data_IF_605408594215
#
_entry.id   IF_605408594215
#
_cell.length_a   1.000
_cell.length_b   1.000
_cell.length_c   1.000
_cell.angle_alpha   90.00
_cell.angle_beta   90.00
_cell.angle_gamma   90.00
#
_symmetry.space_group_name_H-M   'P 1'
#
loop_
_entity.id
_entity.type
_entity.pdbx_description
1 polymer ?
#
# COMPACT_ATOMS: atom_id res chain seq x y z
N UNK A 1 25.06 29.72 3.82
CA UNK A 1 24.87 28.25 5.37
C UNK A 1 23.21 28.34 4.96
N UNK A 2 22.48 28.72 5.78
CA UNK A 2 20.83 28.33 5.84
C UNK A 2 20.46 28.62 4.45
N UNK A 3 21.02 29.74 3.40
CA UNK A 3 20.36 30.13 2.36
C UNK A 3 20.79 28.96 1.64
N UNK A 4 22.07 28.32 1.57
CA UNK A 4 22.61 27.51 0.05
C UNK A 4 21.87 25.94 0.91
N UNK A 5 22.08 25.59 2.07
CA UNK A 5 20.97 24.51 2.37
C UNK A 5 19.54 24.25 1.85
N UNK A 6 18.69 25.62 1.99
CA UNK A 6 17.74 25.48 1.87
C UNK A 6 17.66 25.57 -0.04
N UNK A 7 18.43 25.90 -0.56
CA UNK A 7 18.24 25.94 -2.34
C UNK A 7 19.38 24.80 -2.69
N UNK A 8 19.34 23.37 -2.30
CA UNK A 8 20.21 22.52 -2.20
C UNK A 8 18.84 21.55 -2.27
N UNK A 9 18.13 21.67 -0.97
CA UNK A 9 16.90 20.91 -0.57
C UNK A 9 15.74 20.90 -1.28
N UNK A 10 15.50 22.54 -2.02
CA UNK A 10 14.69 22.83 -2.95
C UNK A 10 14.55 21.87 -3.91
N UNK A 11 16.10 21.82 -4.52
CA UNK A 11 16.42 21.38 -5.77
C UNK A 11 16.06 19.39 -5.91
N UNK A 12 16.17 19.04 -4.77
CA UNK A 12 16.00 17.64 -4.36
C UNK A 12 14.27 17.40 -4.62
N UNK A 13 13.82 18.25 -3.85
CA UNK A 13 12.29 18.39 -4.02
C UNK A 13 11.43 18.46 -5.33
N UNK A 14 12.25 19.13 -5.66
CA UNK A 14 11.62 19.30 -7.01
C UNK A 14 11.78 18.54 -8.72
N UNK A 15 12.58 17.19 -8.10
CA UNK A 15 13.22 16.68 -8.98
C UNK A 15 11.69 15.58 -9.17
N UNK A 16 11.44 15.77 -10.58
CA UNK A 16 10.55 14.67 -11.26
C UNK A 16 10.86 13.34 -11.14
N UNK A 17 9.60 12.65 -10.20
CA UNK A 17 10.39 11.21 -10.39
C UNK A 17 9.12 10.28 -11.20
N UNK A 18 8.34 10.82 -12.11
CA UNK A 18 7.21 10.18 -12.43
C UNK A 18 6.18 11.15 -13.12
N UNK A 19 5.20 10.86 -13.62
CA UNK A 19 4.20 11.75 -14.20
C UNK A 19 2.36 10.66 -14.01
N UNK A 20 1.60 11.30 -13.86
CA UNK A 20 0.21 10.97 -13.62
C UNK A 20 -0.52 11.64 -14.95
N UNK A 21 -1.52 10.99 -15.42
CA UNK A 21 -2.84 11.47 -16.50
C UNK A 21 -3.56 11.85 -15.90
N UNK A 22 -3.87 11.04 -14.20
CA UNK A 22 -4.84 11.27 -13.68
C UNK A 22 -4.67 11.91 -12.18
N UNK A 23 -5.44 12.44 -11.07
CA UNK A 23 -5.06 12.53 -9.77
C UNK A 23 -5.27 11.41 -9.39
N UNK A 24 -3.95 10.76 -8.50
CA UNK A 24 -3.93 9.69 -7.74
C UNK A 24 -4.41 9.96 -5.96
N UNK A 25 -5.90 9.60 -5.99
CA UNK A 25 -6.33 9.60 -4.34
C UNK A 25 -5.87 9.53 -3.25
N UNK A 26 -5.45 10.24 -2.29
CA UNK A 26 -4.83 10.22 -1.13
C UNK A 26 -5.67 10.82 0.16
N UNK A 27 -7.01 11.08 -0.10
CA UNK A 27 -7.28 11.94 0.42
C UNK A 27 -7.57 11.15 2.34
N UNK A 28 -7.89 11.67 3.05
CA UNK A 28 -7.80 10.88 4.63
C UNK A 28 -9.59 9.94 4.46
N UNK A 29 -10.68 10.74 4.05
CA UNK A 29 -11.69 10.67 4.21
C UNK A 29 -11.86 9.30 3.16
N UNK A 30 -11.05 8.88 1.98
CA UNK A 30 -11.22 7.89 1.14
C UNK A 30 -10.38 6.37 1.15
N UNK A 31 -9.59 7.04 1.58
CA UNK A 31 -7.97 5.99 2.04
C UNK A 31 -8.09 5.01 3.17
N UNK A 32 -9.06 5.67 3.67
CA UNK A 32 -9.57 5.15 5.47
C UNK A 32 -10.79 4.58 5.40
N UNK A 33 -11.53 4.42 3.89
CA UNK A 33 -12.88 3.70 4.04
C UNK A 33 -13.42 3.00 2.48
N UNK A 34 -12.14 2.94 1.73
CA UNK A 34 -12.25 2.15 0.94
C UNK A 34 -10.81 2.79 -0.77
N UNK A 35 -11.05 1.54 -1.20
CA UNK A 35 -9.79 1.04 -1.82
C UNK A 35 -9.35 2.62 -2.60
N UNK A 36 -8.25 2.96 -3.24
CA UNK A 36 -8.43 4.10 -4.26
C UNK A 36 -6.95 3.73 -5.14
N UNK A 37 -6.97 4.46 -6.02
CA UNK A 37 -5.92 3.93 -6.94
C UNK A 37 -4.69 4.01 -6.57
N UNK A 38 -4.08 5.49 -5.57
CA UNK A 38 -3.12 5.86 -5.24
C UNK A 38 -2.55 4.85 -4.09
N UNK A 39 -3.45 4.38 -3.40
CA UNK A 39 -3.06 3.25 -2.32
C UNK A 39 -3.01 1.89 -3.24
N UNK A 40 -3.48 1.58 -4.09
CA UNK A 40 -3.16 0.27 -5.28
C UNK A 40 -2.32 0.32 -5.95
N UNK A 41 -1.96 1.94 -6.07
CA UNK A 41 -0.59 1.54 -6.88
C UNK A 41 0.46 1.28 -6.24
N UNK A 42 0.52 1.95 -4.79
CA UNK A 42 1.83 1.57 -3.85
C UNK A 42 1.70 0.22 -3.64
N UNK A 43 0.64 -0.45 -3.53
CA UNK A 43 0.95 -1.70 -3.09
C UNK A 43 1.32 -2.58 -4.31
N UNK A 44 1.30 -2.22 -5.53
CA UNK A 44 1.56 -2.98 -6.92
C UNK A 44 3.22 -2.47 -7.06
N UNK A 45 3.77 -1.35 -5.77
CA UNK A 45 4.85 -1.15 -6.63
C UNK A 45 5.54 -1.85 -5.10
N UNK A 46 5.29 -2.51 -4.20
CA UNK A 46 5.38 -3.24 -3.33
C UNK A 46 5.53 -5.16 -4.08
N UNK A 47 4.66 -5.25 -4.59
CA UNK A 47 4.65 -6.59 -5.40
C UNK A 47 5.52 -6.25 -6.86
N UNK A 48 5.67 -5.11 -7.32
CA UNK A 48 6.95 -5.28 -8.37
C UNK A 48 7.90 -5.46 -7.94
N UNK A 49 8.85 -4.67 -6.69
CA UNK A 49 10.06 -4.61 -5.90
C UNK A 49 10.72 -6.34 -5.49
N UNK A 50 9.39 -6.64 -4.48
CA UNK A 50 9.67 -7.59 -3.78
C UNK A 50 9.32 -9.04 -4.18
N UNK A 51 8.82 -9.24 -5.24
CA UNK A 51 8.01 -10.21 -5.99
C UNK A 51 7.26 -11.31 -5.14
N UNK A 52 6.39 -10.49 -3.99
CA UNK A 52 5.55 -11.27 -3.60
C UNK A 52 4.25 -11.44 -4.24
N UNK A 53 3.92 -12.58 -3.68
CA UNK A 53 2.26 -12.95 -3.80
C UNK A 53 1.19 -11.89 -3.75
N UNK A 54 1.27 -11.16 -2.57
CA UNK A 54 0.01 -10.29 -2.46
C UNK A 54 0.80 -8.81 -1.51
N UNK A 55 0.08 -8.04 -1.48
CA UNK A 55 0.38 -6.80 -1.12
C UNK A 55 -0.45 -5.99 -0.50
N UNK A 56 -0.65 -5.53 0.98
CA UNK A 56 -1.07 -4.14 1.41
C UNK A 56 -0.59 -2.91 1.95
N UNK A 57 -1.39 -1.73 1.61
CA UNK A 57 -0.66 -0.50 1.94
C UNK A 57 -1.86 -0.22 2.91
N UNK A 58 -1.35 0.59 4.32
CA UNK A 58 -3.06 0.79 5.14
C UNK A 58 -2.90 2.49 4.90
N UNK A 59 -4.46 2.40 4.76
CA UNK A 59 -4.60 3.97 4.61
C UNK A 59 -4.18 5.41 5.18
N UNK A 60 -3.66 4.61 6.76
CA UNK A 60 -2.75 5.57 7.61
C UNK A 60 -2.05 6.10 7.28
N UNK A 61 -0.77 4.90 6.09
CA UNK A 61 0.36 5.38 5.70
C UNK A 61 0.34 6.85 4.84
N UNK A 62 -0.99 6.84 3.93
CA UNK A 62 -1.80 7.71 2.89
C UNK A 62 -1.77 8.77 3.49
N UNK A 63 -0.60 10.49 2.78
CA UNK A 63 -1.21 11.21 3.81
C UNK A 63 -1.66 12.56 2.82
N UNK A 64 -1.79 12.63 1.49
CA UNK A 64 -2.26 13.13 0.67
C UNK A 64 -2.41 12.38 -0.85
N UNK A 65 -2.51 13.79 -1.68
CA UNK A 65 -2.91 13.17 -2.88
C UNK A 65 -1.67 13.61 -4.03
N UNK A 66 -1.90 12.75 -5.28
CA UNK A 66 -0.78 13.82 -6.20
C UNK A 66 -1.74 14.16 -7.06
N UNK A 67 -1.49 15.57 -7.65
CA UNK A 67 -2.39 15.82 -8.85
C UNK A 67 -1.74 15.18 -10.25
N UNK A 68 -3.03 15.37 -10.92
CA UNK A 68 -2.58 14.91 -12.62
C UNK A 68 -1.06 16.17 -12.91
N UNK A 69 -0.02 15.39 -14.23
CA UNK A 69 1.17 16.41 -14.22
C UNK A 69 2.40 15.56 -13.50
N UNK A 70 3.41 16.54 -13.71
CA UNK A 70 4.27 15.91 -12.43
C UNK A 70 4.47 14.99 -11.52
N UNK A 71 5.13 14.52 -10.76
CA UNK A 71 5.51 13.94 -9.49
C UNK A 71 6.44 14.28 -9.26
N UNK A 72 6.68 14.93 -8.27
CA UNK A 72 8.06 15.41 -7.88
C UNK A 72 8.43 14.27 -6.50
N UNK A 73 9.49 14.78 -6.08
CA UNK A 73 9.83 13.81 -4.97
C UNK A 73 9.26 14.37 -3.28
N UNK A 74 8.89 15.86 -3.68
CA UNK A 74 8.10 16.72 -2.54
C UNK A 74 6.61 15.65 -2.32
N UNK A 75 5.90 15.55 -3.65
CA UNK A 75 4.81 14.96 -3.24
C UNK A 75 4.93 13.46 -3.30
N UNK A 76 5.80 12.47 -3.39
CA UNK A 76 6.58 11.11 -2.13
C UNK A 76 6.29 11.56 -1.18
N UNK A 77 7.38 12.26 -0.47
CA UNK A 77 7.17 12.57 1.12
C UNK A 77 6.21 12.75 1.19
N UNK A 78 5.37 13.89 0.78
CA UNK A 78 4.18 14.25 1.58
C UNK A 78 3.06 13.36 1.46
N UNK A 79 3.06 11.93 0.79
CA UNK A 79 2.07 11.02 0.49
C UNK A 79 2.98 10.39 1.79
N UNK A 80 4.11 10.04 1.43
CA UNK A 80 4.93 8.78 2.66
C UNK A 80 5.50 9.36 3.42
N UNK A 81 5.60 10.21 4.81
CA UNK A 81 6.58 11.03 5.28
C UNK A 81 6.82 10.50 6.78
N UNK A 82 6.69 9.29 6.36
CA UNK A 82 7.09 8.30 7.87
C UNK A 82 8.52 7.53 7.72
N UNK A 83 8.69 7.27 6.56
CA UNK A 83 10.19 6.68 6.56
C UNK A 83 10.22 5.45 6.86
N UNK A 84 8.81 4.76 6.82
CA UNK A 84 9.03 3.45 6.73
C UNK A 84 9.92 2.71 5.30
N UNK A 85 9.64 1.22 5.95
CA UNK A 85 10.45 0.38 4.62
C UNK A 85 9.62 -0.81 4.66
N UNK A 86 9.72 -1.72 3.43
CA UNK A 86 8.92 -2.75 2.95
C UNK A 86 9.26 -4.20 3.40
N UNK A 87 8.66 -4.84 3.97
CA UNK A 87 9.20 -5.75 4.62
C UNK A 87 7.98 -7.23 3.96
N UNK A 88 8.84 -8.56 4.14
CA UNK A 88 7.81 -9.71 3.43
C UNK A 88 7.93 -10.59 4.47
N UNK A 89 6.91 -11.56 4.25
CA UNK A 89 6.61 -12.96 5.38
C UNK A 89 5.71 -13.57 4.52
N UNK A 90 5.86 -14.95 5.41
CA UNK A 90 5.02 -15.58 4.56
C UNK A 90 3.87 -16.29 5.51
N UNK A 91 2.40 -15.87 4.86
CA UNK A 91 1.61 -16.49 5.30
C UNK A 91 0.86 -17.34 5.04
N UNK A 92 0.11 -17.83 6.04
CA UNK A 92 -1.29 -19.15 5.61
C UNK A 92 -2.26 -18.49 4.66
N UNK A 93 -2.63 -19.10 3.65
CA UNK A 93 -3.90 -19.01 3.13
C UNK A 93 -5.00 -18.83 4.24
N UNK A 94 -4.77 -19.38 5.11
CA UNK A 94 -5.95 -19.79 6.24
C UNK A 94 -6.03 -18.54 7.48
N UNK A 95 -4.51 -17.63 7.56
CA UNK A 95 -4.44 -16.74 8.15
C UNK A 95 -4.61 -15.19 7.41
N UNK A 96 -5.07 -15.21 5.60
CA UNK A 96 -5.70 -14.39 5.21
C UNK A 96 -6.26 -13.41 5.97
N UNK A 97 -7.79 -13.87 6.30
CA UNK A 97 -8.95 -13.93 6.15
C UNK A 97 -9.04 -12.89 7.99
N UNK A 98 -8.00 -13.01 9.00
CA UNK A 98 -7.63 -12.50 9.87
C UNK A 98 -6.78 -11.04 9.64
N UNK A 99 -6.37 -10.74 8.39
CA UNK A 99 -5.67 -9.74 8.09
C UNK A 99 -6.52 -8.96 7.42
N UNK A 100 -7.57 -9.47 6.73
CA UNK A 100 -8.65 -8.26 5.86
C UNK A 100 -9.84 -8.12 7.17
N UNK A 101 -9.96 -8.43 7.72
CA UNK A 101 -10.88 -7.87 9.36
C UNK A 101 -10.23 -7.08 9.93
N UNK A 102 -8.81 -7.35 10.35
CA UNK A 102 -8.85 -6.11 11.01
C UNK A 102 -8.62 -5.13 10.21
N UNK A 103 -8.34 -5.00 8.96
CA UNK A 103 -8.69 -3.88 7.91
C UNK A 103 -9.61 -3.17 8.00
N UNK A 104 -10.50 -4.16 7.91
CA UNK A 104 -12.09 -3.66 7.55
C UNK A 104 -12.93 -3.65 8.24
N UNK A 105 -12.38 -3.87 10.08
CA UNK A 105 -13.03 -3.74 11.35
C UNK A 105 -13.90 -2.27 11.80
N UNK A 106 -13.02 -1.50 11.48
CA UNK A 106 -13.87 -0.03 11.57
C UNK A 106 -14.92 0.30 10.60
N UNK A 107 -15.21 0.06 9.70
CA UNK A 107 -16.31 0.62 8.75
C UNK A 107 -17.55 -0.05 8.97
N UNK A 108 -18.08 1.28 8.84
CA UNK A 108 -17.89 2.59 7.89
C UNK A 108 -17.13 3.61 8.59
N UNK A 109 -17.15 3.47 9.75
CA UNK A 109 -16.14 4.92 10.14
C UNK A 109 -13.94 4.59 9.57
N UNK A 110 -14.00 5.77 9.32
CA UNK A 110 -12.46 5.23 8.87
C UNK A 110 -11.42 5.67 9.95
N UNK A 111 -10.49 4.54 9.79
CA UNK A 111 -9.78 3.96 10.26
C UNK A 111 -8.60 3.80 9.26
N UNK A 112 -6.91 4.27 9.89
CA UNK A 112 -5.95 4.33 9.30
C UNK A 112 -5.61 2.66 8.66
N UNK A 113 -6.27 1.88 9.64
CA UNK A 113 -5.79 0.54 9.22
C UNK A 113 -6.36 -0.24 7.99
N UNK A 114 -7.15 0.27 7.39
CA UNK A 114 -8.26 0.38 6.07
C UNK A 114 -7.06 -0.17 5.13
N UNK A 115 -7.39 -1.50 4.63
CA UNK A 115 -5.99 -2.24 3.18
C UNK A 115 -6.40 -1.73 1.79
N UNK A 116 -5.59 -1.08 1.75
CA UNK A 116 -4.74 -1.04 -0.36
C UNK A 116 -4.62 -2.29 -0.53
N UNK A 117 -5.10 -3.29 -1.40
CA UNK A 117 -4.52 -4.40 -1.55
C UNK A 117 -3.67 -4.40 -3.53
N UNK A 118 -2.81 -5.22 -3.28
CA UNK A 118 -2.65 -5.87 -4.46
C UNK A 118 -2.77 -6.84 -4.96
N UNK A 119 -2.60 -7.86 -6.05
CA UNK A 119 -2.24 -9.41 -5.98
C UNK A 119 -3.62 -10.03 -5.59
N UNK A 120 -4.43 -9.39 -4.58
CA UNK A 120 -5.56 -9.68 -4.02
C UNK A 120 -6.69 -9.22 -3.87
N UNK A 121 -7.82 -9.81 -3.65
CA UNK A 121 -9.31 -9.26 -3.13
C UNK A 121 -9.64 -9.94 -2.68
N UNK A 122 -11.03 -9.46 -2.37
CA UNK A 122 -12.26 -10.27 -1.04
C UNK A 122 -13.22 -9.71 -1.09
N UNK A 123 -14.49 -9.95 -0.51
CA UNK A 123 -15.70 -9.72 -0.51
C UNK A 123 -16.35 -9.42 0.94
N UNK A 124 -16.50 -7.72 1.23
CA UNK A 124 -16.64 -7.27 2.66
C UNK A 124 -18.33 -7.20 2.64
N UNK A 125 -19.08 -7.93 3.66
CA UNK A 125 -20.31 -7.81 3.99
C UNK A 125 -20.54 -6.60 4.88
N UNK A 126 -20.82 -5.60 5.34
CA UNK A 126 -20.72 -4.32 6.33
C UNK A 126 -22.14 -4.58 7.03
N UNK A 127 -22.80 -6.11 6.87
CA UNK A 127 -24.38 -5.66 7.80
C UNK A 127 -23.82 -7.13 8.87
N UNK A 128 -22.56 -7.64 8.72
CA UNK A 128 -21.83 -8.34 9.94
C UNK A 128 -21.66 -7.81 11.22
N UNK A 129 -21.52 -8.67 11.57
CA UNK A 129 -20.37 -8.23 12.86
C UNK A 129 -19.06 -8.17 12.34
N UNK A 130 -18.18 -7.21 12.81
CA UNK A 130 -16.78 -6.94 12.65
C UNK A 130 -15.64 -8.24 13.29
N UNK A 131 -15.04 -8.61 11.99
CA UNK A 131 -14.22 -9.82 12.42
C UNK A 131 -15.43 -11.14 11.40
N UNK A 132 -16.62 -11.32 11.46
CA UNK A 132 -16.92 -11.99 9.95
C UNK A 132 -17.68 -11.21 8.87
N UNK A 133 -16.92 -9.99 8.51
CA UNK A 133 -17.37 -9.67 6.98
C UNK A 133 -16.65 -9.94 6.27
N UNK A 134 -15.80 -10.75 6.08
CA UNK A 134 -14.56 -11.00 4.95
C UNK A 134 -14.73 -12.27 4.45
N UNK A 135 -15.65 -13.03 2.90
CA UNK A 135 -15.41 -13.76 2.36
C UNK A 135 -14.76 -13.11 0.76
N UNK A 136 -14.95 -14.72 -0.14
CA UNK A 136 -14.57 -14.25 -1.13
C UNK A 136 -12.96 -14.29 -1.35
N UNK A 137 -11.85 -14.57 -0.79
CA UNK A 137 -10.95 -14.27 -0.93
C UNK A 137 -10.30 -14.76 -1.75
N UNK A 138 -9.55 -13.79 -3.19
CA UNK A 138 -9.13 -14.33 -4.20
C UNK A 138 -7.43 -13.98 -4.42
N UNK A 139 -6.25 -14.58 -4.62
CA UNK A 139 -4.96 -14.17 -4.99
C UNK A 139 -4.99 -14.77 -6.37
N UNK A 140 -4.22 -13.36 -6.54
CA UNK A 140 -4.31 -13.73 -8.53
C UNK A 140 -5.11 -13.95 -9.04
N UNK A 141 -6.21 -13.92 -8.67
CA UNK A 141 -8.19 -13.98 -9.42
C UNK A 141 -8.64 -15.78 -8.78
N UNK A 142 -7.69 -16.50 -8.04
CA UNK A 142 -7.95 -17.51 -7.85
C UNK A 142 -7.98 -18.12 -6.43
N UNK A 143 -9.58 -18.59 -5.57
CA UNK A 143 -10.05 -18.81 -4.32
C UNK A 143 -8.11 -19.07 -3.75
N UNK A 144 -8.74 -18.34 -2.57
CA UNK A 144 -7.48 -18.98 -1.72
C UNK A 144 -7.27 -20.09 -1.27
N UNK A 145 -5.99 -20.62 -0.91
CA UNK A 145 -5.86 -21.70 -0.72
C UNK A 145 -5.51 -22.00 0.96
N UNK A 146 -6.73 -22.17 1.91
CA UNK A 146 -5.97 -22.18 3.21
C UNK A 146 -4.80 -23.26 3.89
N UNK A 147 -4.11 -24.22 2.66
CA UNK A 147 -2.75 -24.60 3.39
C UNK A 147 -1.50 -24.12 2.52
N UNK A 148 -1.82 -23.46 1.60
CA UNK A 148 -1.16 -22.76 0.80
C UNK A 148 -0.07 -21.44 1.60
N UNK A 149 1.21 -21.66 1.61
CA UNK A 149 1.99 -20.29 2.18
C UNK A 149 1.83 -19.28 0.97
N UNK A 150 1.83 -18.17 1.41
CA UNK A 150 1.83 -17.09 0.43
C UNK A 150 2.69 -15.70 0.55
N UNK A 151 3.82 -15.70 0.14
CA UNK A 151 4.21 -14.29 -0.06
C UNK A 151 3.48 -12.82 0.31
N UNK A 152 3.48 -12.44 1.74
CA UNK A 152 3.31 -11.34 1.83
C UNK A 152 3.88 -9.97 2.15
N UNK A 153 3.73 -8.95 1.35
CA UNK A 153 4.91 -7.49 1.35
C UNK A 153 3.72 -6.66 1.80
N UNK A 154 3.86 -5.88 2.77
CA UNK A 154 3.52 -4.74 3.40
C UNK A 154 4.80 -4.19 4.14
N UNK A 155 4.63 -3.07 5.21
CA UNK A 155 5.51 -1.73 5.85
C UNK A 155 5.88 -2.99 7.11
N UNK A 156 6.98 -2.51 7.57
CA UNK A 156 8.02 -2.48 8.90
C UNK A 156 6.71 -2.38 9.87
N UNK A 157 5.56 -1.34 9.46
CA UNK A 157 4.96 -0.88 10.57
C UNK A 157 4.19 -1.67 10.77
N UNK A 158 3.09 -2.30 10.30
CA UNK A 158 2.25 -3.45 10.07
C UNK A 158 2.72 -4.82 11.00
N UNK A 159 4.17 -4.99 10.41
CA UNK A 159 4.92 -6.35 10.84
C UNK A 159 5.14 -6.19 12.43
N UNK A 160 5.32 -4.91 12.63
CA UNK A 160 5.56 -5.02 14.40
C UNK A 160 4.29 -4.24 15.19
N UNK A 161 3.13 -4.72 14.70
CA UNK A 161 1.76 -4.74 15.04
C UNK A 161 1.11 -3.68 15.28
N UNK A 162 1.27 -2.31 14.38
CA UNK A 162 0.40 -0.96 13.99
C UNK A 162 -0.55 -1.19 13.10
N UNK A 163 -1.05 -0.45 13.56
CA UNK A 163 -2.50 -0.59 13.31
C UNK A 163 -3.29 -1.84 13.66
N UNK A 164 -3.06 -2.45 14.74
CA UNK A 164 -3.27 -3.54 15.43
C UNK A 164 -3.42 -5.05 14.43
N UNK A 165 -2.32 -4.89 13.53
CA UNK A 165 -2.10 -5.75 12.87
C UNK A 165 -1.26 -6.98 13.80
N UNK A 166 -1.50 -7.34 14.99
CA UNK A 166 -0.80 -8.33 15.45
C UNK A 166 -0.59 -9.36 15.38
N UNK A 167 -1.04 -10.21 14.08
CA UNK A 167 -1.28 -11.42 13.59
C UNK A 167 0.10 -11.37 12.80
N UNK A 168 0.59 -10.45 12.59
CA UNK A 168 1.68 -9.91 11.75
C UNK A 168 3.29 -10.38 12.60
N UNK A 169 2.85 -9.98 14.13
CA UNK A 169 4.38 -10.10 15.01
C UNK A 169 5.16 -11.60 14.73
N UNK A 170 6.09 -11.48 14.56
CA UNK A 170 7.60 -12.50 14.00
C UNK A 170 7.13 -13.32 12.87
N UNK A 171 6.01 -12.41 11.84
CA UNK A 171 6.50 -13.40 10.71
C UNK A 171 7.41 -12.37 9.39
N UNK A 172 7.76 -11.43 9.98
CA UNK A 172 8.86 -10.60 8.58
C UNK A 172 10.19 -11.42 8.54
N UNK A 173 10.53 -11.48 7.36
CA UNK A 173 11.67 -12.25 6.73
C UNK A 173 12.67 -11.84 6.02
N UNK A 174 11.96 -10.60 5.18
CA UNK A 174 13.17 -9.86 4.47
C UNK A 174 12.55 -8.53 4.89
N UNK A 175 14.03 -7.64 4.32
CA UNK A 175 13.92 -6.12 4.39
C UNK A 175 13.99 -6.19 2.69
N UNK A 176 13.47 -4.89 2.70
CA UNK A 176 13.02 -3.82 1.02
C UNK A 176 14.19 -2.40 1.45
N UNK A 177 13.77 -1.75 0.38
CA UNK A 177 14.12 -0.57 0.39
C UNK A 177 12.48 0.66 1.15
N UNK A 178 13.41 1.43 1.19
CA UNK A 178 12.17 2.43 1.68
C UNK A 178 10.69 2.28 0.95
N UNK A 179 9.68 2.73 1.52
CA UNK A 179 8.46 2.70 0.51
C UNK A 179 8.36 3.81 -0.53
N UNK A 180 8.92 5.07 -0.18
CA UNK A 180 9.10 6.08 -1.16
C UNK A 180 10.05 5.66 -2.08
N UNK A 181 11.39 4.94 -1.73
CA UNK A 181 12.13 4.33 -2.89
C UNK A 181 11.65 3.06 -3.98
N UNK A 182 10.65 2.13 -3.41
CA UNK A 182 10.03 1.33 -3.71
C UNK A 182 8.63 1.76 -4.60
N UNK A 183 8.05 3.09 -4.18
CA UNK A 183 7.20 3.42 -5.58
C UNK A 183 7.85 4.34 -6.03
N UNK A 184 9.07 5.09 -6.05
CA UNK A 184 9.49 5.53 -7.23
C UNK A 184 10.11 4.81 -8.24
N UNK A 185 10.69 3.62 -7.99
CA UNK A 185 11.23 2.53 -8.50
C UNK A 185 9.72 1.71 -9.63
N UNK A 186 8.63 2.12 -9.10
CA UNK A 186 7.76 1.42 -9.98
C UNK A 186 6.78 2.75 -10.65
N UNK A 187 7.24 3.91 -10.40
CA UNK A 187 6.79 4.83 -10.78
C UNK A 187 7.59 5.06 -12.42
N UNK A 188 9.17 4.72 -11.84
CA UNK A 188 9.88 5.12 -12.85
C UNK A 188 9.96 3.50 -14.55
N UNK A 189 9.26 2.27 -12.99
CA UNK A 189 8.77 1.09 -14.46
C UNK A 189 7.87 1.35 -15.42
N UNK A 190 6.52 1.85 -14.83
CA UNK A 190 5.56 2.19 -15.53
C UNK A 190 5.11 3.47 -16.31
N UNK A 191 6.27 4.39 -16.08
CA UNK A 191 6.29 5.69 -16.96
C UNK A 191 4.96 6.32 -16.45
N UNK A 192 4.33 6.83 -17.43
CA UNK A 192 3.19 7.53 -17.30
C UNK A 192 1.96 6.91 -17.15
N UNK A 193 1.27 6.78 -15.61
CA UNK A 193 0.61 6.40 -15.23
C UNK A 193 -0.65 7.40 -15.65
N UNK A 194 -1.54 5.75 -16.26
CA UNK A 194 -2.78 6.30 -16.43
C UNK A 194 -4.14 5.37 -16.27
N UNK A 195 -5.58 5.62 -16.31
CA UNK A 195 -6.62 4.24 -15.77
C UNK A 195 -6.14 2.89 -16.35
N UNK A 196 -5.24 2.92 -17.42
CA UNK A 196 -5.34 1.86 -18.24
C UNK A 196 -4.25 0.90 -17.91
N UNK A 197 -3.11 1.48 -16.72
CA UNK A 197 -1.67 0.55 -16.43
C UNK A 197 -1.94 1.00 -14.99
N UNK A 198 -2.94 1.18 -13.94
CA UNK A 198 -2.71 1.33 -12.73
C UNK A 198 -2.91 -0.05 -11.45
N UNK A 199 -3.18 -0.88 -12.42
CA UNK A 199 -3.48 -2.35 -12.37
C UNK A 199 -2.33 -2.82 -12.30
N UNK A 200 -1.03 -3.30 -11.49
CA UNK A 200 -0.30 -4.66 -11.45
C UNK A 200 -0.77 -6.04 -12.31
N UNK A 201 -0.42 -6.17 -13.44
CA UNK A 201 -0.85 -7.31 -13.72
C UNK A 201 0.98 -8.12 -13.71
N UNK A 202 1.27 -9.60 -12.94
CA UNK A 202 2.12 -9.75 -13.00
C UNK A 202 2.35 -10.41 -14.16
#
# INVERSE_FOLDING_TARGET
MVTDLSKAQDAVLLQVVGKTEVVLEGKREIVRTQQSNLGTLIANGMLYVTGADIALMNGGGIRDSIPAGDITMKHIYTVMPFGNYIQTGKLKGSELKAVLENGVGKLPAPDGRFPHLAGWSYTADLTKPAGERITGILVGGQPVDPNKDYVFATLNFEFNGGDDYRMLIGKAQNDFPSDAEVFIQYLKKIGTVTNANMVYKK
#
